data_IF_287006365051
#
_entry.id   IF_287006365051
#
_cell.length_a   1.000
_cell.length_b   1.000
_cell.length_c   1.000
_cell.angle_alpha   90.00
_cell.angle_beta   90.00
_cell.angle_gamma   90.00
#
_symmetry.space_group_name_H-M   'P 1'
#
loop_
_entity.id
_entity.type
_entity.pdbx_description
1 polymer ?
#
# COMPACT_ATOMS: atom_id res chain seq x y z
N UNK A 1 40.87 -36.90 2.32
CA UNK A 1 40.64 -36.26 1.27
C UNK A 1 40.70 -37.02 0.35
N UNK A 2 39.30 -37.01 -0.46
CA UNK A 2 39.35 -37.56 -1.85
C UNK A 2 39.58 -36.32 -2.92
N UNK A 3 40.55 -36.20 -4.21
CA UNK A 3 40.55 -35.01 -4.68
C UNK A 3 40.68 -35.63 -5.99
N UNK A 4 39.65 -34.82 -6.98
CA UNK A 4 39.20 -35.33 -8.17
C UNK A 4 39.14 -34.67 -9.33
N UNK A 5 40.26 -34.88 -10.09
CA UNK A 5 40.88 -33.99 -11.29
C UNK A 5 41.72 -33.20 -10.41
N UNK A 6 42.34 -31.53 -11.02
CA UNK A 6 43.70 -30.84 -10.90
C UNK A 6 43.43 -29.59 -11.38
N UNK A 7 43.95 -28.49 -10.45
CA UNK A 7 43.33 -26.79 -11.30
C UNK A 7 43.72 -26.66 -12.37
N UNK A 8 42.62 -26.20 -13.61
CA UNK A 8 42.33 -26.23 -14.76
C UNK A 8 42.15 -27.20 -15.18
N UNK A 9 42.14 -28.65 -14.70
CA UNK A 9 41.48 -29.68 -15.70
C UNK A 9 40.75 -30.58 -14.64
N UNK A 10 39.63 -30.28 -14.86
CA UNK A 10 38.48 -30.80 -13.49
C UNK A 10 38.36 -32.13 -13.99
N UNK A 11 37.07 -32.98 -14.20
CA UNK A 11 36.55 -34.26 -13.57
C UNK A 11 35.53 -34.14 -13.15
N UNK A 12 34.46 -34.82 -14.21
CA UNK A 12 32.58 -35.04 -13.40
C UNK A 12 32.58 -35.51 -12.85
N UNK A 13 31.87 -35.34 -11.59
CA UNK A 13 31.91 -36.20 -10.02
C UNK A 13 30.16 -36.42 -10.36
N UNK A 14 29.50 -37.62 -10.35
CA UNK A 14 28.44 -38.09 -10.20
C UNK A 14 28.07 -38.84 -9.20
N UNK A 15 26.66 -38.35 -7.97
CA UNK A 15 26.30 -39.46 -7.28
C UNK A 15 25.26 -39.93 -7.90
N UNK A 16 24.42 -40.71 -7.97
CA UNK A 16 23.15 -41.28 -8.26
C UNK A 16 22.30 -41.63 -7.40
N UNK A 17 21.38 -41.12 -7.26
CA UNK A 17 20.08 -41.56 -6.21
C UNK A 17 19.44 -42.97 -6.58
N UNK A 18 18.57 -43.28 -5.68
CA UNK A 18 17.86 -45.37 -6.07
C UNK A 18 16.71 -45.01 -7.22
N UNK A 19 16.11 -43.88 -7.76
CA UNK A 19 15.43 -43.40 -8.83
C UNK A 19 15.90 -43.02 -9.94
N UNK A 20 15.22 -43.65 -10.84
CA UNK A 20 16.38 -43.18 -12.16
C UNK A 20 16.05 -42.59 -12.52
N UNK A 21 17.04 -41.41 -13.03
CA UNK A 21 17.49 -40.01 -13.33
C UNK A 21 17.75 -38.60 -11.88
N UNK A 22 17.30 -39.35 -10.84
CA UNK A 22 18.16 -38.54 -9.82
C UNK A 22 19.56 -38.58 -9.56
N UNK A 23 20.21 -37.73 -9.41
CA UNK A 23 21.64 -37.40 -9.14
C UNK A 23 22.23 -36.14 -8.43
N UNK A 24 23.44 -36.04 -8.11
CA UNK A 24 24.14 -35.06 -7.36
C UNK A 24 25.32 -34.99 -8.43
N UNK A 25 25.45 -34.18 -9.43
CA UNK A 25 26.57 -33.65 -10.45
C UNK A 25 27.30 -32.56 -9.99
N UNK A 26 28.58 -32.97 -9.92
CA UNK A 26 29.51 -31.67 -10.39
C UNK A 26 29.79 -31.58 -11.56
N UNK A 27 29.60 -30.66 -12.63
CA UNK A 27 30.15 -30.63 -13.80
C UNK A 27 31.22 -29.54 -13.66
N UNK A 28 31.76 -30.34 -14.36
CA UNK A 28 33.26 -29.45 -14.31
C UNK A 28 33.24 -28.51 -15.96
N UNK A 29 32.73 -28.95 -16.79
CA UNK A 29 32.45 -28.00 -18.18
C UNK A 29 31.34 -26.80 -17.80
N UNK A 30 30.97 -27.06 -16.89
CA UNK A 30 29.75 -25.32 -16.43
C UNK A 30 30.16 -24.84 -15.37
N UNK A 31 31.33 -25.97 -14.25
CA UNK A 31 31.87 -25.31 -13.06
C UNK A 31 30.51 -25.03 -12.25
N UNK A 32 29.74 -26.18 -11.86
CA UNK A 32 28.41 -25.85 -11.24
C UNK A 32 28.19 -27.49 -10.50
N UNK A 33 27.08 -27.16 -9.74
CA UNK A 33 26.74 -28.49 -8.88
C UNK A 33 25.32 -28.63 -8.99
N UNK A 34 25.23 -29.49 -10.13
CA UNK A 34 23.61 -29.77 -10.38
C UNK A 34 22.93 -30.79 -9.43
N UNK A 35 21.53 -30.66 -9.02
CA UNK A 35 21.49 -31.57 -8.10
C UNK A 35 19.89 -31.63 -8.28
N UNK A 36 19.18 -33.11 -9.26
CA UNK A 36 18.21 -33.64 -10.42
C UNK A 36 17.31 -34.60 -9.24
N UNK A 37 16.15 -34.52 -9.30
CA UNK A 37 15.10 -34.96 -9.09
C UNK A 37 15.29 -36.11 -9.90
N UNK A 38 14.13 -37.22 -9.91
CA UNK A 38 13.92 -38.45 -11.07
C UNK A 38 13.03 -37.95 -11.81
N UNK A 39 13.35 -38.59 -12.89
CA UNK A 39 12.50 -38.67 -14.05
C UNK A 39 11.01 -38.69 -13.92
N UNK A 40 10.33 -39.57 -13.24
CA UNK A 40 9.06 -39.95 -13.20
C UNK A 40 7.83 -38.85 -12.24
N UNK A 41 8.71 -38.16 -11.26
CA UNK A 41 8.53 -37.27 -10.26
C UNK A 41 9.44 -36.88 -9.34
N UNK A 42 9.42 -35.50 -8.91
CA UNK A 42 10.58 -35.28 -7.70
C UNK A 42 11.45 -33.99 -8.25
N UNK A 43 11.34 -33.07 -7.51
CA UNK A 43 13.07 -31.69 -7.68
C UNK A 43 13.55 -32.34 -7.05
N UNK A 44 14.85 -32.14 -7.45
CA UNK A 44 16.30 -31.80 -7.03
C UNK A 44 15.81 -31.41 -5.44
N UNK A 45 16.55 -31.61 -4.54
CA UNK A 45 16.68 -31.36 -3.01
C UNK A 45 18.01 -30.97 -2.24
N UNK A 46 18.12 -29.70 -2.17
CA UNK A 46 19.50 -29.88 -0.76
C UNK A 46 18.76 -29.57 0.35
N UNK A 47 19.07 -30.25 1.39
CA UNK A 47 18.60 -30.72 2.48
C UNK A 47 19.73 -30.00 3.59
N UNK A 48 19.91 -29.03 3.80
CA UNK A 48 20.48 -28.63 5.09
C UNK A 48 19.90 -28.73 6.41
N UNK A 49 20.20 -29.69 7.33
CA UNK A 49 20.03 -30.19 8.94
C UNK A 49 20.84 -29.41 9.72
N UNK A 50 20.35 -29.01 10.88
CA UNK A 50 20.96 -29.13 12.13
C UNK A 50 21.28 -30.63 12.70
N UNK A 51 22.44 -30.79 13.21
CA UNK A 51 22.43 -32.21 14.47
C UNK A 51 22.30 -31.89 15.68
N UNK A 52 21.67 -30.88 15.89
CA UNK A 52 20.97 -30.63 17.23
C UNK A 52 20.23 -31.27 17.69
N UNK A 53 19.94 -31.76 18.96
CA UNK A 53 19.13 -33.03 19.57
C UNK A 53 18.20 -31.72 20.22
N UNK A 54 18.55 -30.63 20.62
CA UNK A 54 17.22 -30.27 21.36
C UNK A 54 17.43 -28.59 20.57
N UNK A 55 17.15 -28.08 19.59
CA UNK A 55 16.86 -27.31 19.17
C UNK A 55 15.87 -25.81 19.82
N UNK A 56 16.12 -24.57 20.46
CA UNK A 56 15.87 -23.98 21.12
C UNK A 56 15.57 -22.41 20.18
N UNK A 57 14.67 -21.63 20.87
CA UNK A 57 14.78 -20.26 20.26
C UNK A 57 16.21 -19.77 19.67
N UNK A 58 16.17 -19.13 18.06
CA UNK A 58 17.39 -18.91 17.54
C UNK A 58 17.99 -19.48 16.97
N UNK A 59 18.03 -20.81 17.35
CA UNK A 59 19.01 -21.93 16.44
C UNK A 59 18.99 -22.14 15.43
N UNK A 60 20.12 -22.18 14.26
CA UNK A 60 20.26 -21.62 12.95
C UNK A 60 19.86 -23.84 12.02
N UNK A 61 18.79 -24.00 11.80
CA UNK A 61 18.56 -24.85 11.24
C UNK A 61 19.29 -25.36 9.94
N UNK A 62 19.71 -24.56 9.39
CA UNK A 62 20.51 -24.63 8.17
C UNK A 62 20.86 -23.14 7.36
N UNK A 63 22.03 -23.31 6.49
CA UNK A 63 22.50 -21.57 6.18
C UNK A 63 23.10 -21.72 4.77
N UNK A 64 22.85 -20.86 4.06
CA UNK A 64 23.51 -20.62 2.70
C UNK A 64 24.26 -19.02 2.80
N UNK A 65 25.83 -19.06 2.45
CA UNK A 65 26.76 -17.89 2.51
C UNK A 65 26.97 -17.42 1.08
N UNK A 66 27.12 -16.43 0.99
CA UNK A 66 27.69 -15.80 -0.17
C UNK A 66 28.87 -14.52 0.45
N UNK A 67 30.11 -14.88 -1.02
CA UNK A 67 31.11 -14.24 0.26
C UNK A 67 32.20 -14.43 -0.98
N UNK A 68 33.06 -13.30 -1.09
CA UNK A 68 34.03 -13.11 -1.84
C UNK A 68 35.42 -13.47 -1.50
N UNK A 69 36.02 -14.54 -0.83
CA UNK A 69 37.40 -14.80 0.31
C UNK A 69 38.29 -14.40 -0.09
N UNK A 70 38.82 -14.21 -1.50
CA UNK A 70 40.01 -13.88 -1.57
C UNK A 70 40.11 -12.17 -2.56
N UNK A 71 39.03 -11.55 -2.51
CA UNK A 71 38.74 -10.11 -3.04
C UNK A 71 39.93 -9.34 -1.83
N UNK A 72 41.13 -8.94 -2.39
CA UNK A 72 42.50 -8.16 -2.36
C UNK A 72 42.31 -6.75 -1.21
N UNK A 73 41.05 -6.28 -1.62
CA UNK A 73 40.50 -4.36 -1.60
C UNK A 73 40.57 -4.20 -0.14
N UNK A 74 40.62 -5.32 1.36
CA UNK A 74 40.51 -4.93 2.21
C UNK A 74 39.72 -5.80 3.16
N UNK A 75 39.68 -5.90 4.92
CA UNK A 75 38.73 -6.73 5.39
C UNK A 75 37.48 -6.76 5.25
N UNK A 76 36.36 -5.43 4.95
CA UNK A 76 35.62 -5.95 4.73
C UNK A 76 34.68 -6.62 3.74
N UNK A 77 35.45 -6.42 2.70
CA UNK A 77 35.36 -7.13 1.05
C UNK A 77 35.28 -8.36 1.21
N UNK A 78 36.00 -9.31 2.10
CA UNK A 78 36.28 -10.87 2.60
C UNK A 78 35.12 -11.04 3.48
N UNK A 79 34.54 -10.32 4.26
CA UNK A 79 32.98 -11.07 4.94
C UNK A 79 31.94 -11.62 4.04
N UNK A 80 31.11 -12.05 4.85
CA UNK A 80 30.02 -12.64 4.12
C UNK A 80 29.14 -11.48 3.86
N UNK A 81 28.99 -11.38 2.40
CA UNK A 81 28.37 -10.10 1.84
C UNK A 81 26.71 -9.91 1.90
N UNK A 82 26.30 -11.67 1.82
CA UNK A 82 25.04 -11.93 1.94
C UNK A 82 24.61 -13.37 2.69
N UNK A 83 23.52 -13.45 3.41
CA UNK A 83 23.06 -15.34 3.77
C UNK A 83 21.64 -15.38 3.62
N UNK A 84 21.36 -16.56 3.76
CA UNK A 84 20.11 -17.22 3.42
C UNK A 84 20.12 -18.38 4.58
N UNK A 85 18.98 -17.91 6.07
CA UNK A 85 18.69 -19.01 6.79
C UNK A 85 17.86 -19.52 7.33
N UNK A 86 17.42 -20.86 7.90
CA UNK A 86 16.50 -21.24 8.37
C UNK A 86 16.75 -21.32 9.87
N UNK A 87 15.74 -20.39 11.01
CA UNK A 87 16.12 -19.80 12.46
C UNK A 87 14.51 -20.78 13.14
N UNK A 88 15.09 -20.99 14.17
CA UNK A 88 13.86 -21.27 15.07
C UNK A 88 13.66 -20.82 15.34
N UNK A 89 12.08 -20.33 16.07
CA UNK A 89 11.05 -18.78 16.40
C UNK A 89 11.03 -19.27 17.65
N UNK A 90 11.13 -20.43 18.23
CA UNK A 90 10.36 -21.76 19.69
C UNK A 90 11.41 -22.35 19.93
N UNK A 91 11.30 -23.22 20.74
CA UNK A 91 11.88 -24.90 21.26
C UNK A 91 11.13 -25.41 20.71
N UNK A 92 11.47 -26.38 19.80
CA UNK A 92 11.33 -27.44 18.98
C UNK A 92 10.59 -28.76 20.31
N UNK A 93 8.96 -29.00 20.11
CA UNK A 93 8.35 -29.64 20.79
C UNK A 93 7.62 -30.83 19.90
N UNK A 94 7.13 -31.79 20.25
CA UNK A 94 6.10 -32.79 19.98
C UNK A 94 5.38 -31.70 18.54
N UNK A 95 4.92 -30.72 18.99
CA UNK A 95 4.09 -29.99 18.47
C UNK A 95 4.42 -28.51 17.88
N UNK A 96 5.84 -28.62 17.75
CA UNK A 96 6.12 -26.90 17.85
C UNK A 96 7.27 -27.54 16.57
N UNK A 97 7.28 -26.74 16.05
CA UNK A 97 8.37 -26.39 15.05
C UNK A 97 8.51 -25.02 14.35
N UNK A 98 8.67 -24.25 15.13
CA UNK A 98 7.80 -22.51 14.55
C UNK A 98 9.27 -22.18 14.05
N UNK A 99 9.44 -21.72 12.10
CA UNK A 99 10.88 -22.00 11.78
C UNK A 99 10.67 -20.64 11.27
N UNK A 100 11.43 -19.34 10.97
CA UNK A 100 11.59 -18.20 10.38
C UNK A 100 13.09 -18.93 8.81
N UNK A 101 11.89 -17.90 7.80
CA UNK A 101 13.57 -18.14 6.77
C UNK A 101 14.04 -16.77 6.41
N UNK A 102 14.97 -16.35 7.07
CA UNK A 102 16.11 -14.81 6.83
C UNK A 102 16.79 -15.03 6.19
N UNK A 103 16.94 -13.58 5.70
CA UNK A 103 17.20 -12.66 4.52
C UNK A 103 18.47 -11.57 5.11
N UNK A 104 19.16 -11.94 5.32
CA UNK A 104 20.85 -11.03 5.08
C UNK A 104 21.69 -10.59 3.70
N UNK A 105 22.06 -8.89 4.56
CA UNK A 105 23.01 -8.40 3.49
C UNK A 105 23.85 -7.52 4.09
N UNK A 106 25.56 -7.58 4.24
CA UNK A 106 25.66 -6.31 4.38
C UNK A 106 26.25 -5.36 3.54
N UNK A 107 26.97 -4.29 4.18
CA UNK A 107 27.02 -3.04 3.55
C UNK A 107 28.73 -2.50 3.54
N UNK A 108 29.72 -2.63 4.81
CA UNK A 108 31.02 -2.52 5.28
C UNK A 108 30.94 -3.02 5.94
N UNK A 109 30.36 -4.48 6.68
CA UNK A 109 30.16 -5.57 7.83
C UNK A 109 30.05 -6.71 7.66
N UNK A 110 29.79 -7.84 7.64
CA UNK A 110 28.97 -8.97 7.35
C UNK A 110 27.81 -9.19 7.62
N UNK A 111 26.80 -9.37 6.79
CA UNK A 111 25.89 -10.01 6.76
C UNK A 111 24.60 -10.21 8.13
N UNK A 112 24.31 -8.65 8.07
CA UNK A 112 22.95 -8.96 9.11
C UNK A 112 21.78 -8.64 8.12
N UNK A 113 20.70 -9.89 9.42
CA UNK A 113 19.45 -9.86 8.98
C UNK A 113 18.89 -8.46 8.78
N UNK A 114 17.99 -8.60 7.38
CA UNK A 114 17.18 -7.36 6.42
C UNK A 114 15.85 -7.86 6.66
N UNK A 115 15.05 -8.75 6.09
CA UNK A 115 13.85 -9.66 6.03
C UNK A 115 14.11 -10.87 7.00
N UNK A 116 12.38 -11.28 7.47
CA UNK A 116 12.37 -12.27 7.94
C UNK A 116 11.12 -12.78 7.48
N UNK A 117 10.54 -14.32 7.08
CA UNK A 117 9.29 -14.49 6.70
C UNK A 117 9.01 -15.47 8.29
N UNK A 118 8.04 -15.04 9.10
CA UNK A 118 7.85 -16.07 9.52
C UNK A 118 7.19 -16.90 10.23
N UNK A 119 6.87 -17.91 11.14
CA UNK A 119 6.09 -18.81 10.97
C UNK A 119 4.52 -18.66 11.11
N UNK A 120 3.84 -17.26 11.74
CA UNK A 120 2.78 -16.59 11.85
C UNK A 120 2.54 -16.01 10.71
N UNK A 121 3.27 -15.65 9.26
CA UNK A 121 3.05 -15.47 7.97
C UNK A 121 3.18 -13.83 8.03
N UNK A 122 4.03 -13.42 9.10
CA UNK A 122 4.58 -12.13 9.01
C UNK A 122 5.63 -11.52 8.72
N UNK A 123 5.72 -10.31 7.97
CA UNK A 123 7.50 -9.98 7.21
C UNK A 123 7.80 -9.14 8.76
N UNK A 124 9.00 -9.77 8.75
CA UNK A 124 9.78 -8.82 9.77
C UNK A 124 10.76 -8.14 8.91
N UNK A 125 11.35 -6.79 9.25
CA UNK A 125 12.42 -5.64 8.73
C UNK A 125 13.61 -5.85 9.72
N UNK A 126 14.58 -5.80 9.73
CA UNK A 126 15.60 -5.91 10.38
C UNK A 126 15.64 -6.48 11.48
N UNK A 127 14.98 -7.65 11.59
CA UNK A 127 14.49 -8.41 13.07
C UNK A 127 13.19 -8.42 12.99
N UNK A 128 12.92 -8.91 14.14
CA UNK A 128 11.53 -8.99 14.79
C UNK A 128 10.81 -7.62 14.86
N UNK A 129 10.55 -6.67 14.04
CA UNK A 129 9.54 -5.35 13.13
C UNK A 129 8.72 -5.71 12.64
N UNK A 130 7.21 -6.25 12.95
CA UNK A 130 6.26 -6.65 12.31
C UNK A 130 5.45 -5.39 11.68
N UNK A 131 5.60 -4.57 12.09
CA UNK A 131 4.37 -3.33 12.17
C UNK A 131 3.56 -3.47 13.10
N UNK A 132 2.11 -2.30 13.16
CA UNK A 132 1.02 -2.60 13.66
C UNK A 132 0.11 -2.88 12.82
N UNK A 133 -1.57 -3.13 13.43
CA UNK A 133 -2.80 -3.23 12.70
C UNK A 133 -3.01 -1.74 11.98
N UNK A 134 -2.85 -2.21 10.57
CA UNK A 134 -3.23 -0.81 9.78
C UNK A 134 -1.89 -0.41 9.04
N UNK A 135 -0.62 -0.12 9.30
CA UNK A 135 0.23 0.02 8.88
C UNK A 135 1.02 -0.65 7.39
N UNK A 136 1.17 -0.03 6.70
CA UNK A 136 1.49 0.10 5.20
C UNK A 136 3.53 -0.76 5.51
N UNK A 137 3.48 -1.33 4.36
CA UNK A 137 5.53 -0.90 4.05
C UNK A 137 5.29 -0.48 3.19
N UNK A 138 6.53 0.82 3.25
CA UNK A 138 6.70 1.91 2.79
C UNK A 138 7.91 1.92 2.21
N UNK A 139 8.52 2.11 1.27
CA UNK A 139 9.81 3.05 0.41
C UNK A 139 10.13 3.94 0.79
N UNK A 140 11.04 4.15 1.72
CA UNK A 140 11.94 5.49 2.05
C UNK A 140 12.73 5.96 0.81
N UNK A 141 12.64 5.52 -0.46
CA UNK A 141 13.80 6.28 -1.48
C UNK A 141 15.04 5.65 -1.50
N UNK A 142 15.49 6.08 -2.33
CA UNK A 142 16.76 5.22 -2.99
C UNK A 142 17.86 5.77 -1.65
N UNK A 143 18.28 4.64 -1.04
CA UNK A 143 19.71 4.66 -0.23
C UNK A 143 18.78 4.56 1.09
N UNK A 144 17.57 4.41 1.18
CA UNK A 144 16.50 4.44 2.48
C UNK A 144 16.04 3.14 3.10
N UNK A 145 15.99 2.71 4.00
CA UNK A 145 15.39 1.37 4.29
C UNK A 145 13.83 1.57 3.98
N UNK A 146 13.33 0.62 3.63
CA UNK A 146 11.77 -0.01 4.40
C UNK A 146 11.27 0.34 5.56
N UNK A 147 9.99 0.89 5.79
CA UNK A 147 9.31 0.96 7.45
C UNK A 147 7.94 0.15 7.01
N UNK A 148 8.02 0.03 8.18
CA UNK A 148 6.17 -0.41 8.41
C UNK A 148 5.83 1.49 8.89
N UNK A 149 4.62 2.07 8.19
CA UNK A 149 4.35 2.92 8.12
C UNK A 149 2.87 3.37 8.50
N UNK A 150 2.28 4.55 9.35
CA UNK A 150 0.95 4.47 9.14
C UNK A 150 0.59 4.46 7.76
N UNK A 151 -0.74 3.75 6.97
CA UNK A 151 -1.40 4.03 6.23
C UNK A 151 -1.68 5.56 5.86
N UNK A 152 -0.52 6.79 5.09
CA UNK A 152 -0.89 7.86 4.98
C UNK A 152 -2.63 8.08 4.42
N UNK A 153 -3.51 8.36 5.30
CA UNK A 153 -4.57 8.90 4.54
C UNK A 153 -4.87 9.84 2.97
N UNK A 154 -5.66 9.79 2.59
CA UNK A 154 -5.71 10.06 1.39
C UNK A 154 -5.55 11.82 1.52
N UNK A 155 -5.62 12.09 0.31
CA UNK A 155 -5.66 14.04 0.17
C UNK A 155 -6.45 14.45 1.39
N UNK A 156 -7.45 14.24 1.36
CA UNK A 156 -8.63 14.49 2.50
C UNK A 156 -8.04 14.04 3.94
N UNK A 157 -7.81 13.99 4.70
CA UNK A 157 -7.34 13.88 6.30
C UNK A 157 -8.21 13.95 7.10
N UNK A 158 -9.17 15.17 6.88
CA UNK A 158 -10.64 15.38 8.02
C UNK A 158 -11.30 16.00 6.77
N UNK A 159 -12.74 15.75 7.85
CA UNK A 159 -13.83 16.77 7.17
C UNK A 159 -14.61 17.34 8.76
N UNK A 160 -14.16 18.32 9.43
CA UNK A 160 -14.28 19.33 10.08
C UNK A 160 -15.45 19.46 10.34
N UNK A 161 -15.65 19.49 11.43
CA UNK A 161 -17.18 19.18 12.11
C UNK A 161 -18.26 19.30 11.64
N UNK A 162 -18.01 17.74 10.74
CA UNK A 162 -19.00 16.79 10.31
C UNK A 162 -20.53 16.30 10.52
N UNK A 163 -21.59 17.39 10.47
CA UNK A 163 -22.83 16.79 10.52
C UNK A 163 -23.66 16.16 9.23
N UNK A 164 -24.55 15.19 9.42
CA UNK A 164 -25.39 14.86 8.56
C UNK A 164 -26.33 16.05 7.89
N UNK A 165 -26.36 15.80 6.15
CA UNK A 165 -26.58 16.26 5.39
C UNK A 165 -25.88 18.04 5.06
N UNK A 166 -24.95 18.10 6.00
CA UNK A 166 -24.01 19.16 5.53
C UNK A 166 -23.38 18.98 4.24
N UNK A 167 -23.02 19.91 2.99
CA UNK A 167 -22.27 20.32 2.04
C UNK A 167 -20.73 20.75 2.69
N UNK A 168 -19.89 19.89 1.75
CA UNK A 168 -18.49 20.24 2.36
C UNK A 168 -17.78 21.48 1.13
N UNK A 169 -16.86 22.22 2.02
CA UNK A 169 -16.04 23.32 1.29
C UNK A 169 -14.41 22.37 1.49
N UNK A 170 -13.44 23.08 0.68
CA UNK A 170 -12.52 23.58 1.45
C UNK A 170 -11.48 24.37 2.08
N UNK A 171 -11.37 23.69 3.48
CA UNK A 171 -11.52 24.22 4.71
C UNK A 171 -9.87 25.02 4.16
N UNK A 172 -9.25 25.49 5.57
CA UNK A 172 -8.23 25.95 5.89
C UNK A 172 -6.72 25.97 4.79
N UNK A 173 -6.58 24.41 5.12
CA UNK A 173 -5.52 23.77 3.81
C UNK A 173 -6.53 22.59 2.97
N UNK A 174 -5.62 22.47 1.62
CA UNK A 174 -5.99 21.51 0.49
C UNK A 174 -6.33 20.52 1.32
N UNK A 175 -5.72 19.52 2.22
CA UNK A 175 -5.89 18.38 3.18
C UNK A 175 -7.11 18.55 3.73
N UNK A 176 -7.88 19.45 3.81
CA UNK A 176 -9.28 19.09 5.01
C UNK A 176 -10.59 19.37 4.12
N UNK A 177 -11.54 19.62 4.70
CA UNK A 177 -12.98 19.47 3.93
C UNK A 177 -14.00 20.17 5.26
N UNK A 178 -14.38 21.19 5.55
CA UNK A 178 -14.90 21.87 6.27
C UNK A 178 -16.32 21.58 6.05
N UNK A 179 -17.38 20.86 6.66
CA UNK A 179 -18.70 20.69 6.82
C UNK A 179 -19.51 22.22 7.19
N UNK A 180 -20.30 22.60 6.07
CA UNK A 180 -21.23 23.85 6.01
C UNK A 180 -22.40 23.71 6.96
N UNK A 181 -22.30 24.42 7.86
CA UNK A 181 -23.84 24.16 8.97
C UNK A 181 -24.81 24.84 8.25
N UNK A 182 -24.38 26.52 7.58
CA UNK A 182 -25.35 26.64 6.74
C UNK A 182 -25.75 26.56 5.38
N UNK A 183 -24.98 25.42 4.62
CA UNK A 183 -25.58 24.82 3.17
C UNK A 183 -25.75 23.72 3.42
N UNK A 184 -26.90 22.98 3.53
CA UNK A 184 -27.48 21.49 3.79
C UNK A 184 -28.45 21.07 2.40
N UNK A 185 -28.15 19.79 2.40
CA UNK A 185 -28.77 18.87 1.48
C UNK A 185 -29.11 17.65 2.12
N UNK A 186 -30.40 17.20 1.98
CA UNK A 186 -31.36 16.63 2.90
C UNK A 186 -31.56 15.42 1.54
N UNK A 187 -30.77 15.34 0.23
CA UNK A 187 -31.14 14.58 -0.79
C UNK A 187 -32.55 15.59 -1.68
N UNK A 188 -33.64 16.02 -0.96
CA UNK A 188 -35.06 16.26 -1.31
C UNK A 188 -34.60 17.53 -1.29
N UNK A 189 -34.56 18.42 -0.37
CA UNK A 189 -34.04 20.01 -0.37
C UNK A 189 -32.75 20.48 0.18
N UNK A 190 -32.38 21.66 -0.85
CA UNK A 190 -31.46 22.32 -0.63
C UNK A 190 -31.68 23.92 0.53
N UNK A 191 -30.87 23.47 1.54
CA UNK A 191 -31.08 24.58 2.21
C UNK A 191 -29.92 25.60 2.65
N UNK A 192 -29.92 26.94 2.05
CA UNK A 192 -28.83 27.66 2.39
C UNK A 192 -29.48 29.03 3.25
N UNK A 193 -28.73 28.73 4.57
CA UNK A 193 -28.83 30.12 5.50
C UNK A 193 -27.84 31.14 4.80
N UNK A 194 -28.01 32.02 4.49
CA UNK A 194 -27.81 33.33 4.28
C UNK A 194 -27.85 34.08 2.57
N UNK A 195 -27.00 34.48 1.92
CA UNK A 195 -27.43 35.21 0.73
C UNK A 195 -26.77 34.53 -0.48
N UNK A 196 -27.26 33.98 -0.89
CA UNK A 196 -27.21 33.45 -2.79
C UNK A 196 -27.28 34.14 -3.57
N UNK A 197 -25.86 34.44 -4.49
CA UNK A 197 -25.24 35.37 -5.46
C UNK A 197 -25.50 34.76 -6.84
N UNK A 198 -25.85 34.98 -7.96
CA UNK A 198 -25.50 34.44 -9.28
C UNK A 198 -24.99 35.30 -10.10
N UNK A 199 -24.14 34.86 -10.78
CA UNK A 199 -23.45 35.53 -11.41
C UNK A 199 -22.64 36.29 -10.96
N UNK A 200 -21.88 37.46 -11.45
CA UNK A 200 -20.98 38.66 -11.21
C UNK A 200 -21.55 40.21 -12.04
N UNK A 201 -21.57 41.37 -11.80
CA UNK A 201 -21.85 42.23 -12.66
C UNK A 201 -21.51 42.33 -14.07
N UNK A 202 -22.12 42.93 -15.11
CA UNK A 202 -22.47 42.45 -16.24
C UNK A 202 -22.26 41.20 -16.90
N UNK A 203 -22.07 40.16 -16.11
CA UNK A 203 -22.42 38.70 -16.63
C UNK A 203 -23.39 37.81 -15.46
N UNK A 204 -24.64 38.21 -15.90
CA UNK A 204 -25.90 37.81 -14.96
C UNK A 204 -25.81 35.80 -15.64
N UNK A 205 -26.55 35.08 -15.28
CA UNK A 205 -27.13 33.68 -16.05
C UNK A 205 -28.38 33.83 -14.96
N UNK A 206 -29.19 32.91 -16.46
CA UNK A 206 -30.92 32.66 -15.47
C UNK A 206 -30.47 31.83 -14.35
N UNK A 207 -31.71 32.59 -13.30
CA UNK A 207 -32.01 31.53 -12.22
C UNK A 207 -33.74 30.61 -12.37
N UNK A 208 -33.79 29.94 -12.62
CA UNK A 208 -35.43 29.24 -12.98
C UNK A 208 -35.66 28.28 -11.91
N UNK A 209 -36.79 28.47 -11.14
CA UNK A 209 -37.43 27.48 -10.08
C UNK A 209 -39.03 27.02 -11.48
N UNK A 210 -39.10 25.64 -11.25
CA UNK A 210 -40.07 25.10 -11.87
C UNK A 210 -41.88 24.68 -10.96
N UNK A 211 -42.65 25.10 -11.47
CA UNK A 211 -43.49 24.71 -10.80
C UNK A 211 -44.08 23.04 -10.74
N UNK A 212 -45.12 22.50 -10.11
CA UNK A 212 -45.45 20.91 -10.90
C UNK A 212 -46.19 21.32 -11.61
N UNK A 213 -47.07 21.96 -12.60
CA UNK A 213 -47.66 21.90 -13.67
C UNK A 213 -46.68 22.21 -14.33
N UNK A 214 -46.86 21.26 -15.68
CA UNK A 214 -46.08 21.53 -16.82
C UNK A 214 -45.86 22.49 -17.57
N UNK A 215 -44.87 23.65 -17.80
CA UNK A 215 -44.71 24.47 -18.42
C UNK A 215 -44.61 25.82 -18.00
N UNK A 216 -45.14 25.94 -16.47
CA UNK A 216 -45.45 26.66 -15.16
C UNK A 216 -43.78 27.14 -14.38
N UNK A 217 -43.81 27.68 -14.09
CA UNK A 217 -41.77 28.28 -13.69
C UNK A 217 -41.91 30.47 -13.61
N UNK A 218 -41.17 30.45 -12.29
CA UNK A 218 -40.61 31.79 -12.71
C UNK A 218 -39.04 31.81 -12.75
N UNK A 219 -38.69 32.76 -13.60
CA UNK A 219 -37.42 32.78 -14.36
C UNK A 219 -37.03 33.98 -13.72
N UNK A 220 -35.91 34.34 -13.51
CA UNK A 220 -34.65 35.55 -13.52
C UNK A 220 -33.59 35.50 -15.40
N UNK A 221 -34.69 35.60 -15.78
CA UNK A 221 -33.80 36.02 -17.47
C UNK A 221 -33.36 36.89 -17.38
N UNK A 222 -32.11 36.66 -17.51
CA UNK A 222 -30.52 37.12 -18.07
C UNK A 222 -30.44 38.17 -19.36
N UNK A 223 -31.18 37.35 -19.93
CA UNK A 223 -31.05 38.39 -21.43
C UNK A 223 -31.95 39.80 -21.24
N UNK A 224 -32.62 39.66 -21.08
CA UNK A 224 -33.61 40.29 -20.91
C UNK A 224 -33.70 41.35 -19.56
N UNK A 225 -32.82 41.23 -18.68
CA UNK A 225 -32.85 41.55 -17.44
C UNK A 225 -33.85 42.24 -16.67
N UNK A 226 -34.71 40.71 -16.38
CA UNK A 226 -36.15 40.76 -16.54
C UNK A 226 -36.65 39.33 -15.35
N UNK A 227 -37.96 39.54 -15.06
CA UNK A 227 -38.25 38.25 -14.51
C UNK A 227 -39.86 37.81 -15.37
N UNK A 228 -39.58 36.60 -15.21
CA UNK A 228 -40.69 35.95 -16.38
C UNK A 228 -41.99 35.17 -15.31
N UNK A 229 -42.64 35.88 -15.37
CA UNK A 229 -43.73 34.49 -14.13
C UNK A 229 -44.82 33.54 -15.57
N UNK A 230 -44.44 32.38 -15.55
CA UNK A 230 -45.73 31.34 -16.28
C UNK A 230 -46.32 31.03 -15.03
N UNK A 231 -47.44 31.03 -14.84
CA UNK A 231 -48.99 30.82 -13.92
C UNK A 231 -48.70 31.66 -12.87
N UNK A 232 -49.57 31.10 -11.60
CA UNK A 232 -50.65 32.41 -10.49
C UNK A 232 -49.22 33.08 -10.44
N UNK A 233 -49.24 34.29 -10.36
CA UNK A 233 -48.57 35.15 -9.30
C UNK A 233 -49.46 35.61 -7.61
N UNK A 234 -48.94 35.36 -6.76
CA UNK A 234 -50.05 36.14 -5.50
C UNK A 234 -48.69 36.81 -4.76
N UNK A 235 -49.60 37.73 -4.40
CA UNK A 235 -48.97 39.46 -4.14
C UNK A 235 -49.36 38.90 -2.44
N UNK A 236 -49.07 38.89 -1.71
CA UNK A 236 -49.52 39.12 0.50
C UNK A 236 -50.64 37.96 0.47
N UNK A 237 -51.09 37.69 1.79
CA UNK A 237 -51.43 37.28 2.07
C UNK A 237 -53.11 37.56 2.66
N UNK A 238 -54.00 36.97 3.23
CA UNK A 238 -55.65 37.30 3.21
C UNK A 238 -55.58 37.58 4.36
N UNK A 239 -56.07 39.17 4.63
CA UNK A 239 -56.51 40.05 5.69
C UNK A 239 -54.67 40.62 5.72
N UNK A 240 -53.45 40.32 5.19
CA UNK A 240 -52.70 41.02 5.14
C UNK A 240 -51.72 41.43 3.63
N UNK A 241 -52.62 42.29 3.04
CA UNK A 241 -51.70 42.93 1.65
C UNK A 241 -50.55 43.29 1.60
N UNK A 242 -49.94 43.41 0.55
CA UNK A 242 -48.61 44.43 0.38
C UNK A 242 -49.24 45.34 -1.08
N UNK A 243 -48.33 46.59 -0.80
CA UNK A 243 -48.49 47.83 -1.87
C UNK A 243 -47.52 46.50 -3.19
N UNK A 244 -47.99 46.92 -4.30
CA UNK A 244 -47.48 46.45 -6.22
C UNK A 244 -47.28 47.70 -6.23
N UNK A 245 -45.75 48.08 -6.88
CA UNK A 245 -46.01 49.44 -7.73
C UNK A 245 -44.98 48.97 -8.93
N UNK A 246 -45.94 49.67 -10.03
CA UNK A 246 -45.35 49.43 -11.40
C UNK A 246 -45.12 51.02 -11.53
N UNK A 247 -43.67 51.20 -12.40
CA UNK A 247 -43.60 52.16 -12.65
C UNK A 247 -43.36 51.99 -14.19
N UNK A 248 -43.86 53.15 -15.30
CA UNK A 248 -43.63 53.13 -16.56
C UNK A 248 -42.81 54.08 -16.30
N UNK A 249 -42.34 54.15 -17.71
CA UNK A 249 -41.46 55.30 -18.62
C UNK A 249 -42.56 56.68 -18.42
N UNK A 250 -42.06 57.68 -17.98
CA UNK A 250 -42.60 58.92 -17.96
C UNK A 250 -42.20 59.45 -19.79
#
# INVERSE_FOLDING_TARGET
TVTVGVDGTGLDVKFFGASAGAYALWDESADLLDIRGATAAGPGYLKLTTGELTVVDADKLGRIDFQAPLESSGTDAILVGASIWAEADDTFAAGVNNTDLVFATGKSEAAAEKFRFTADNEIGIAGANYGTDGQVLTSGGAGAAVAWEDASEGTVTAINNATANELTTIGSTTTELDAEANLTFTGSALTCIGTVTVGVDNTGHDVKYFGATSGSYWLWDESADGVVQIGTLTVGVNDAGHDVKFFGDA
#
